data_IF_635004571020
#
_entry.id   IF_635004571020
#
_cell.length_a   1.000
_cell.length_b   1.000
_cell.length_c   1.000
_cell.angle_alpha   90.00
_cell.angle_beta   90.00
_cell.angle_gamma   90.00
#
_symmetry.space_group_name_H-M   'P 1'
#
loop_
_entity.id
_entity.type
_entity.pdbx_description
1 polymer ?
#
# COMPACT_ATOMS: atom_id res chain seq x y z
N UNK A 1 -13.30 22.92 3.89
CA UNK A 1 -13.19 22.19 2.65
C UNK A 1 -14.42 21.58 2.79
N UNK A 2 -15.14 21.01 1.17
CA UNK A 2 -16.31 20.06 1.12
C UNK A 2 -15.20 18.67 1.69
N UNK A 3 -16.69 17.80 2.30
CA UNK A 3 -16.70 16.52 2.79
C UNK A 3 -15.46 15.65 2.03
N UNK A 4 -14.52 14.84 2.46
CA UNK A 4 -13.68 14.06 1.53
C UNK A 4 -13.08 12.96 2.72
N UNK A 5 -13.04 11.67 1.87
CA UNK A 5 -12.99 10.39 2.76
C UNK A 5 -11.77 9.91 1.81
N UNK A 6 -10.66 9.75 2.59
CA UNK A 6 -9.85 8.51 2.30
C UNK A 6 -10.08 7.43 3.07
N UNK A 7 -9.80 5.98 2.13
CA UNK A 7 -9.49 4.63 2.80
C UNK A 7 -8.54 4.69 2.88
N UNK A 8 -7.31 4.01 4.09
CA UNK A 8 -5.69 3.16 3.74
C UNK A 8 -5.88 2.21 4.15
N UNK A 9 -5.56 0.92 3.30
CA UNK A 9 -5.13 -0.58 4.16
C UNK A 9 -3.84 -0.37 4.41
N UNK A 10 -3.61 -1.05 5.34
CA UNK A 10 -1.99 -1.75 6.05
C UNK A 10 -1.73 -0.05 7.15
N UNK A 11 -2.60 0.73 7.40
CA UNK A 11 -2.57 1.31 8.12
C UNK A 11 -2.23 2.15 9.68
N UNK A 12 -1.69 0.61 10.02
CA UNK A 12 -1.52 0.24 11.30
C UNK A 12 0.33 0.67 11.35
N UNK A 13 0.96 1.00 10.47
CA UNK A 13 2.85 0.94 10.67
C UNK A 13 3.08 1.24 9.24
N UNK A 14 4.63 1.74 8.71
CA UNK A 14 5.34 2.00 7.86
C UNK A 14 4.64 2.87 6.52
N UNK A 15 4.49 2.33 5.71
CA UNK A 15 4.03 3.35 4.55
C UNK A 15 2.68 3.38 4.76
N UNK A 16 1.71 2.75 5.02
CA UNK A 16 0.64 2.91 5.38
C UNK A 16 0.07 3.81 6.14
N UNK A 17 0.78 3.64 7.53
CA UNK A 17 0.65 4.46 8.89
C UNK A 17 1.03 6.29 7.66
N UNK A 18 2.20 6.15 7.30
CA UNK A 18 3.00 7.76 7.00
C UNK A 18 1.58 8.28 5.79
N UNK A 19 1.30 7.68 4.72
CA UNK A 19 0.40 7.87 3.82
C UNK A 19 -1.37 8.28 4.63
N UNK A 20 -1.88 7.30 5.91
CA UNK A 20 -2.89 8.19 6.49
C UNK A 20 -2.34 9.64 7.04
N UNK A 21 -1.65 9.69 7.70
CA UNK A 21 -0.93 11.14 8.58
C UNK A 21 -0.74 11.64 7.08
N UNK A 22 -0.51 12.03 6.25
CA UNK A 22 0.07 12.67 5.21
C UNK A 22 -1.63 12.65 4.72
N UNK A 23 -2.47 11.88 3.98
CA UNK A 23 -3.72 12.53 3.43
C UNK A 23 -4.53 13.02 4.65
N UNK A 24 -4.09 13.21 6.02
CA UNK A 24 -5.03 14.02 7.09
C UNK A 24 -5.13 15.83 6.59
N UNK A 25 -3.86 15.77 5.78
CA UNK A 25 -3.62 17.02 5.47
C UNK A 25 -4.98 17.57 4.28
N UNK A 26 -5.10 16.81 3.67
CA UNK A 26 -5.80 16.84 2.38
C UNK A 26 -7.42 16.43 2.59
N UNK A 27 -7.59 15.62 3.04
CA UNK A 27 -8.56 14.64 3.32
C UNK A 27 -9.48 15.63 4.94
N UNK A 28 -10.71 15.58 4.93
CA UNK A 28 -11.59 15.56 6.07
C UNK A 28 -11.54 14.72 6.90
N UNK A 29 -11.66 13.31 6.53
CA UNK A 29 -11.69 11.90 7.28
C UNK A 29 -10.86 10.87 6.47
N UNK A 30 -9.92 10.28 7.45
CA UNK A 30 -9.44 8.69 7.05
C UNK A 30 -9.89 7.68 7.87
N UNK A 31 -10.44 6.82 7.06
CA UNK A 31 -10.73 5.11 7.72
C UNK A 31 -8.78 4.81 7.36
N UNK A 32 -8.97 3.57 8.81
CA UNK A 32 -7.74 3.07 8.53
C UNK A 32 -8.28 1.44 9.14
N UNK A 33 -7.23 1.16 7.99
CA UNK A 33 -8.08 -0.80 8.26
C UNK A 33 -6.77 -1.54 7.67
N UNK A 34 -6.64 -2.55 9.03
CA UNK A 34 -5.44 -3.24 9.23
C UNK A 34 -5.91 -4.29 10.76
N UNK A 35 -4.85 -4.96 10.66
CA UNK A 35 -5.30 -5.94 11.52
C UNK A 35 -4.75 -5.96 13.10
N UNK A 36 -4.07 -5.30 13.68
CA UNK A 36 -3.76 -4.56 14.82
C UNK A 36 -4.20 -3.25 15.32
N UNK A 37 -5.31 -3.64 16.47
CA UNK A 37 -6.21 -2.77 16.56
C UNK A 37 -5.33 -1.21 17.18
N UNK A 38 -5.09 -1.75 18.46
CA UNK A 38 -3.95 -0.88 19.15
C UNK A 38 -3.05 0.25 18.02
N UNK A 39 -2.10 -0.38 17.34
CA UNK A 39 -1.39 0.52 16.39
C UNK A 39 -2.16 1.16 15.24
N UNK A 40 -3.50 0.63 15.09
CA UNK A 40 -4.34 1.58 14.27
C UNK A 40 -4.57 2.89 15.01
N UNK A 41 -5.16 2.87 16.52
CA UNK A 41 -5.96 3.85 17.27
C UNK A 41 -4.11 4.68 17.54
N UNK A 42 -3.05 4.13 17.31
CA UNK A 42 -1.84 5.41 17.14
C UNK A 42 -1.61 6.10 15.90
N UNK A 43 -2.31 5.21 15.27
CA UNK A 43 -2.30 5.67 13.78
C UNK A 43 -3.55 6.93 13.60
N UNK A 44 -4.60 6.52 14.29
CA UNK A 44 -5.62 7.63 14.23
C UNK A 44 -5.58 8.63 15.37
N UNK A 45 -4.58 8.69 16.32
CA UNK A 45 -4.29 9.52 17.18
C UNK A 45 -3.45 10.91 16.20
N UNK A 46 -2.58 10.71 15.82
CA UNK A 46 -1.72 10.84 14.79
C UNK A 46 -2.84 11.58 13.62
N UNK A 47 -3.43 10.87 12.77
CA UNK A 47 -4.44 11.52 11.85
C UNK A 47 -5.45 12.60 12.35
N UNK A 48 -6.02 12.66 13.87
CA UNK A 48 -6.61 13.80 14.58
C UNK A 48 -5.88 14.43 15.01
N UNK A 49 -4.64 14.53 15.28
CA UNK A 49 -3.84 15.57 15.46
C UNK A 49 -3.50 16.40 14.28
N UNK A 50 -3.75 15.69 13.32
CA UNK A 50 -3.68 16.71 12.04
C UNK A 50 -4.76 17.37 11.16
N UNK A 51 -6.06 17.15 11.93
CA UNK A 51 -7.44 18.04 11.75
C UNK A 51 -8.28 16.76 11.03
N UNK A 52 -7.86 15.69 10.55
CA UNK A 52 -9.13 15.13 10.16
C UNK A 52 -9.72 14.22 11.40
N UNK A 53 -10.85 14.03 10.63
CA UNK A 53 -11.79 12.98 11.33
C UNK A 53 -10.77 11.52 10.79
N UNK A 54 -11.21 10.39 11.89
CA UNK A 54 -11.28 8.65 11.68
C UNK A 54 -12.08 7.91 11.85
N UNK A 55 -11.94 6.63 11.10
CA UNK A 55 -12.65 5.22 11.48
C UNK A 55 -11.32 4.25 11.48
N UNK A 56 -11.74 3.79 12.74
CA UNK A 56 -10.71 2.59 12.71
C UNK A 56 -11.49 1.37 12.68
N UNK A 57 -10.88 0.17 11.38
CA UNK A 57 -11.51 -0.50 11.60
C UNK A 57 -10.50 -1.61 11.46
N UNK A 58 -10.89 -2.50 12.37
CA UNK A 58 -9.78 -3.79 13.14
C UNK A 58 -10.31 -5.29 12.39
N UNK A 59 -9.55 -5.46 10.95
CA UNK A 59 -10.21 -6.61 10.67
C UNK A 59 -9.28 -7.37 9.26
N UNK A 60 -9.21 -8.74 9.41
CA UNK A 60 -7.96 -9.30 7.93
C UNK A 60 -8.62 -9.07 6.76
N UNK A 61 -7.90 -8.30 5.34
CA UNK A 61 -8.36 -8.13 4.38
C UNK A 61 -8.22 -9.50 3.62
N UNK A 62 -7.68 -10.55 3.90
CA UNK A 62 -7.66 -11.74 3.53
C UNK A 62 -9.18 -12.66 3.37
N UNK A 63 -10.04 -11.97 4.32
CA UNK A 63 -11.82 -13.25 4.25
C UNK A 63 -12.21 -12.03 3.38
N UNK A 64 -12.81 -12.95 2.56
CA UNK A 64 -13.54 -12.66 1.12
C UNK A 64 -14.81 -11.33 1.99
N UNK A 65 -15.47 -12.02 2.72
CA UNK A 65 -16.41 -10.35 3.48
C UNK A 65 -15.70 -9.07 3.68
N UNK A 66 -14.69 -9.72 4.29
CA UNK A 66 -13.69 -7.99 4.65
C UNK A 66 -13.82 -6.80 4.25
N UNK A 67 -14.22 -6.98 2.96
CA UNK A 67 -14.31 -5.74 1.76
C UNK A 67 -15.58 -4.90 1.80
N UNK A 68 -16.51 -5.77 1.83
CA UNK A 68 -17.94 -5.50 2.21
C UNK A 68 -17.72 -4.42 3.76
N UNK A 69 -17.60 -4.95 4.62
CA UNK A 69 -17.41 -4.63 5.84
C UNK A 69 -16.84 -3.33 5.81
N UNK A 70 -15.55 -3.00 5.70
CA UNK A 70 -14.63 -1.78 5.03
C UNK A 70 -15.83 -0.45 4.88
N UNK A 71 -16.66 -1.02 3.65
CA UNK A 71 -16.93 0.19 2.58
C UNK A 71 -18.27 0.38 3.35
N UNK A 72 -18.95 -0.68 4.15
CA UNK A 72 -20.28 0.30 4.55
C UNK A 72 -20.12 0.69 5.96
N UNK A 73 -18.74 0.15 6.75
CA UNK A 73 -18.50 1.10 7.78
C UNK A 73 -18.07 2.10 7.51
N UNK A 74 -18.02 2.64 5.98
CA UNK A 74 -16.72 3.89 5.80
C UNK A 74 -18.04 4.88 5.29
N UNK A 75 -19.07 4.13 4.72
CA UNK A 75 -19.92 4.51 4.45
C UNK A 75 -20.84 5.03 5.26
N UNK A 76 -21.25 3.81 6.12
CA UNK A 76 -21.92 4.43 7.55
C UNK A 76 -21.64 5.67 8.27
N UNK A 77 -20.44 5.66 8.58
CA UNK A 77 -19.58 6.77 9.34
C UNK A 77 -19.06 8.17 8.44
N UNK A 78 -18.99 7.88 7.19
CA UNK A 78 -18.75 9.68 6.88
C UNK A 78 -19.73 10.12 5.15
N UNK A 79 -20.40 8.68 4.64
CA UNK A 79 -21.59 8.96 3.64
C UNK A 79 -20.66 8.87 2.17
N UNK A 80 -19.69 8.59 2.12
CA UNK A 80 -18.79 8.40 0.82
C UNK A 80 -17.39 7.77 0.89
N UNK A 81 -16.97 7.86 -0.07
CA UNK A 81 -15.23 7.28 -0.50
C UNK A 81 -15.01 8.10 -1.65
N UNK A 82 -14.00 9.27 -1.49
CA UNK A 82 -13.28 10.10 -2.74
C UNK A 82 -11.94 9.24 -2.83
N UNK A 83 -11.23 8.56 -2.13
CA UNK A 83 -9.83 8.02 -1.90
C UNK A 83 -9.79 6.39 -1.60
N UNK A 84 -9.30 5.30 -2.42
CA UNK A 84 -9.10 4.09 -1.87
C UNK A 84 -7.30 3.75 -2.46
N UNK A 85 -6.62 3.90 -0.85
CA UNK A 85 -5.23 3.13 -0.95
C UNK A 85 -4.93 2.02 -0.14
N UNK A 86 -4.77 1.01 -1.34
CA UNK A 86 -4.76 -0.33 -1.17
C UNK A 86 -3.12 -0.45 -0.75
N UNK A 87 -2.73 -0.21 0.51
CA UNK A 87 -1.28 -1.13 0.66
C UNK A 87 -0.88 -1.93 1.71
N UNK A 88 -2.01 -2.61 2.22
CA UNK A 88 -2.55 -3.87 2.96
C UNK A 88 -1.55 -4.96 2.34
N UNK A 89 -0.50 -5.79 2.61
CA UNK A 89 0.49 -7.25 2.44
C UNK A 89 1.49 -7.63 2.95
N UNK A 90 1.30 -8.44 3.07
CA UNK A 90 2.14 -9.58 3.77
C UNK A 90 2.63 -10.83 3.17
N UNK A 91 3.15 -10.67 2.24
CA UNK A 91 3.98 -11.95 1.32
C UNK A 91 5.35 -12.62 2.07
N UNK A 92 5.29 -13.45 1.95
CA UNK A 92 6.63 -14.39 2.99
C UNK A 92 7.59 -13.99 1.87
N UNK A 93 8.54 -13.74 2.13
CA UNK A 93 9.79 -13.75 1.49
C UNK A 93 11.16 -15.18 1.41
N UNK A 94 10.28 -16.43 0.64
CA UNK A 94 10.45 -17.47 0.39
C UNK A 94 11.44 -17.69 -0.55
N UNK A 95 12.65 -18.58 -0.49
CA UNK A 95 12.79 -19.18 -1.92
C UNK A 95 11.68 -20.19 -2.60
N UNK A 96 11.46 -19.81 -3.80
CA UNK A 96 10.63 -20.23 -5.04
C UNK A 96 10.49 -21.71 -4.82
N UNK A 97 11.49 -22.69 -4.50
CA UNK A 97 11.50 -24.36 -3.94
C UNK A 97 10.86 -24.55 -2.90
N UNK A 98 11.11 -23.88 -1.80
CA UNK A 98 11.01 -23.80 -0.39
C UNK A 98 9.10 -23.31 0.16
N UNK A 99 9.02 -22.19 -0.87
CA UNK A 99 7.60 -22.15 -0.79
C UNK A 99 6.37 -22.39 -0.68
N UNK A 100 5.16 -23.12 0.23
CA UNK A 100 4.57 -23.74 -0.06
C UNK A 100 3.11 -23.49 -0.51
N UNK A 101 2.28 -24.11 -1.02
CA UNK A 101 0.89 -23.64 -1.68
C UNK A 101 0.26 -23.00 -0.49
N UNK A 102 0.26 -23.34 0.64
CA UNK A 102 -0.72 -22.18 1.66
C UNK A 102 -0.06 -20.85 1.85
N UNK A 103 1.13 -20.97 1.70
CA UNK A 103 2.07 -19.69 2.09
C UNK A 103 1.98 -18.99 0.60
N UNK A 104 1.53 -19.42 -0.23
CA UNK A 104 2.15 -18.64 -1.91
C UNK A 104 0.19 -17.87 -1.67
N UNK A 105 -0.69 -18.94 -1.41
CA UNK A 105 -1.87 -18.54 -1.08
C UNK A 105 -2.06 -17.41 -0.47
N UNK A 106 -1.74 -17.48 1.17
CA UNK A 106 -1.74 -16.75 1.93
C UNK A 106 -1.38 -15.21 1.51
N UNK A 107 -0.34 -15.33 0.70
CA UNK A 107 -0.07 -14.03 -0.21
C UNK A 107 -0.78 -13.07 -0.91
N UNK A 108 -1.49 -14.04 -1.81
CA UNK A 108 -2.43 -14.08 -2.94
C UNK A 108 -3.87 -13.29 -2.38
N UNK A 109 -3.81 -14.03 -1.06
CA UNK A 109 -5.38 -14.23 -0.58
C UNK A 109 -5.42 -12.21 -0.36
N UNK A 110 -3.98 -11.81 0.78
CA UNK A 110 -3.96 -10.58 1.68
C UNK A 110 -3.89 -9.73 0.39
N UNK A 111 -2.92 -9.77 -0.47
CA UNK A 111 -2.29 -8.34 -1.13
C UNK A 111 -3.36 -8.54 -2.54
N UNK A 112 -3.43 -9.29 -3.06
CA UNK A 112 -4.05 -9.33 -4.42
C UNK A 112 -5.43 -9.85 -4.10
N UNK A 113 -5.69 -10.59 -3.87
CA UNK A 113 -7.21 -10.51 -3.77
C UNK A 113 -8.30 -9.25 -3.00
N UNK A 114 -7.64 -9.13 -1.48
CA UNK A 114 -7.68 -7.85 -0.60
C UNK A 114 -7.93 -6.92 -1.32
N UNK A 115 -7.15 -6.22 -2.34
CA UNK A 115 -6.98 -5.01 -2.84
C UNK A 115 -7.53 -5.00 -4.12
N UNK A 116 -8.41 -6.08 -4.74
CA UNK A 116 -9.37 -6.44 -5.77
C UNK A 116 -10.46 -6.60 -5.39
N UNK A 117 -10.88 -6.81 -4.21
CA UNK A 117 -12.26 -7.26 -3.95
C UNK A 117 -12.99 -5.64 -3.08
N UNK A 118 -12.11 -5.01 -2.56
CA UNK A 118 -11.98 -3.88 -1.34
C UNK A 118 -12.30 -2.58 -2.85
N UNK A 119 -11.81 -2.78 -4.27
CA UNK A 119 -11.89 -1.89 -5.31
C UNK A 119 -12.84 -1.79 -5.81
N UNK A 120 -13.53 -3.30 -5.66
CA UNK A 120 -14.71 -3.74 -6.38
C UNK A 120 -15.78 -3.18 -5.40
N UNK A 121 -15.99 -3.08 -4.08
CA UNK A 121 -16.79 -2.84 -2.94
C UNK A 121 -16.96 -1.43 -3.44
N UNK A 122 -15.90 -0.62 -3.50
CA UNK A 122 -15.77 0.65 -2.79
C UNK A 122 -16.35 1.47 -4.10
N UNK A 123 -16.32 0.91 -5.38
CA UNK A 123 -16.42 1.45 -6.76
C UNK A 123 -17.52 2.29 -7.28
N UNK A 124 -18.63 1.81 -6.37
CA UNK A 124 -20.13 2.66 -6.65
C UNK A 124 -19.48 3.80 -6.32
N UNK A 125 -19.24 4.12 -4.68
CA UNK A 125 -18.61 5.55 -4.57
C UNK A 125 -17.99 6.32 -4.93
N UNK A 126 -16.66 5.30 -5.06
CA UNK A 126 -16.11 5.90 -6.20
C UNK A 126 -16.32 6.73 -7.28
N UNK A 127 -16.86 6.20 -8.15
CA UNK A 127 -17.91 6.61 -9.36
C UNK A 127 -18.44 8.04 -9.00
N UNK A 128 -19.43 7.75 -7.98
CA UNK A 128 -20.00 9.02 -7.27
C UNK A 128 -19.45 10.06 -7.05
N UNK A 129 -18.02 10.10 -6.54
CA UNK A 129 -17.23 10.99 -5.96
C UNK A 129 -16.28 11.61 -6.84
N UNK A 130 -16.02 10.74 -8.48
CA UNK A 130 -15.17 10.37 -9.30
C UNK A 130 -13.92 10.67 -8.64
N UNK A 131 -13.19 9.74 -7.74
CA UNK A 131 -12.31 9.10 -6.86
C UNK A 131 -11.47 9.05 -7.41
N UNK A 132 -10.52 8.21 -6.63
CA UNK A 132 -9.45 7.78 -7.01
C UNK A 132 -8.37 6.53 -6.42
N UNK A 133 -7.97 5.58 -7.12
CA UNK A 133 -7.14 4.40 -6.29
C UNK A 133 -5.84 4.43 -6.37
N UNK A 134 -5.64 4.33 -5.51
CA UNK A 134 -3.37 3.70 -5.37
C UNK A 134 -3.55 2.32 -4.90
N UNK A 135 -2.54 0.92 -5.84
CA UNK A 135 -2.55 -0.09 -5.61
C UNK A 135 -0.89 -0.05 -5.21
N UNK A 136 -1.01 -0.41 -3.91
CA UNK A 136 0.97 -0.70 -3.47
C UNK A 136 1.37 -2.15 -3.95
N UNK A 137 2.18 -1.93 -5.54
CA UNK A 137 2.84 -2.98 -6.02
C UNK A 137 4.05 -3.12 -5.11
N UNK A 138 5.53 -3.06 -6.02
CA UNK A 138 7.06 -2.89 -5.84
C UNK A 138 7.88 -3.09 -6.78
N UNK A 139 9.37 -2.64 -6.64
CA UNK A 139 10.13 -3.20 -7.74
C UNK A 139 10.59 -3.93 -8.29
N UNK A 140 9.81 -4.96 -7.17
CA UNK A 140 10.36 -6.90 -7.61
C UNK A 140 9.14 -6.82 -9.18
N UNK A 141 8.20 -5.96 -8.80
CA UNK A 141 7.40 -6.69 -9.99
C UNK A 141 8.11 -6.60 -11.67
N UNK A 142 9.11 -6.01 -11.65
CA UNK A 142 10.03 -5.55 -13.00
C UNK A 142 11.69 -6.05 -12.54
N UNK A 143 12.01 -6.83 -11.56
CA UNK A 143 12.97 -7.17 -10.92
C UNK A 143 12.92 -8.77 -9.90
N UNK A 144 11.71 -9.19 -10.70
CA UNK A 144 11.61 -10.92 -9.54
C UNK A 144 13.35 -11.68 -8.86
N UNK A 145 13.29 -12.17 -8.63
CA UNK A 145 14.15 -12.98 -7.79
C UNK A 145 13.86 -14.43 -7.15
N UNK A 146 14.36 -15.29 -7.36
CA UNK A 146 14.03 -16.13 -6.68
C UNK A 146 13.98 -16.82 -5.27
N UNK A 147 14.59 -15.94 -4.20
CA UNK A 147 14.01 -16.15 -3.22
C UNK A 147 13.48 -15.09 -2.65
N UNK A 148 12.67 -14.32 -3.26
CA UNK A 148 10.92 -13.32 -2.91
C UNK A 148 10.18 -13.62 -4.33
N UNK A 149 10.07 -14.89 -4.92
CA UNK A 149 9.55 -15.12 -6.36
C UNK A 149 7.88 -14.51 -6.20
N UNK A 150 7.26 -15.00 -4.94
CA UNK A 150 5.78 -14.70 -4.78
C UNK A 150 5.82 -13.30 -4.44
N UNK A 151 6.67 -12.68 -4.09
CA UNK A 151 6.16 -11.01 -3.59
C UNK A 151 6.36 -10.46 -5.41
N UNK A 152 7.38 -10.88 -6.14
CA UNK A 152 7.50 -10.53 -7.66
C UNK A 152 6.27 -10.64 -8.31
N UNK A 153 5.93 -11.70 -8.45
CA UNK A 153 4.59 -12.03 -9.12
C UNK A 153 3.22 -11.54 -8.93
N UNK A 154 2.76 -11.49 -7.22
CA UNK A 154 1.79 -10.37 -6.69
C UNK A 154 1.84 -9.24 -7.53
N UNK A 155 3.11 -8.65 -6.83
CA UNK A 155 3.61 -7.06 -6.98
C UNK A 155 3.21 -6.85 -8.70
N UNK A 156 3.56 -7.69 -9.75
CA UNK A 156 3.71 -7.68 -10.99
C UNK A 156 2.06 -7.75 -11.13
N UNK A 157 1.25 -8.87 -10.56
CA UNK A 157 -0.37 -8.89 -10.89
C UNK A 157 -0.88 -7.62 -10.15
N UNK A 158 -0.41 -6.99 -9.05
CA UNK A 158 -0.90 -5.62 -8.97
C UNK A 158 -0.94 -4.52 -9.58
N UNK A 159 -0.11 -4.58 -10.18
CA UNK A 159 0.42 -3.83 -11.57
C UNK A 159 -0.32 -3.91 -12.62
N UNK A 160 -0.56 -4.99 -13.01
CA UNK A 160 -1.34 -5.35 -13.99
C UNK A 160 -2.85 -5.16 -13.88
N UNK A 161 -3.53 -5.35 -12.86
CA UNK A 161 -4.74 -5.09 -12.41
C UNK A 161 -4.83 -3.67 -12.17
N UNK A 162 -4.32 -3.04 -11.54
CA UNK A 162 -4.74 -1.49 -11.60
C UNK A 162 -4.70 -0.78 -12.85
N UNK A 163 -3.75 -1.61 -14.12
CA UNK A 163 -4.15 -1.49 -15.55
C UNK A 163 -5.45 -1.63 -16.30
N UNK A 164 -5.97 -2.52 -15.09
CA UNK A 164 -7.37 -2.92 -15.54
C UNK A 164 -8.35 -2.27 -15.00
N UNK A 165 -7.99 -1.84 -13.68
CA UNK A 165 -9.41 -1.26 -13.24
C UNK A 165 -9.36 0.66 -13.82
N UNK A 166 -8.17 0.82 -14.52
CA UNK A 166 -7.70 2.05 -15.02
C UNK A 166 -8.14 2.28 -16.47
N UNK A 167 -8.38 1.21 -17.08
CA UNK A 167 -9.09 0.57 -18.24
C UNK A 167 -10.79 1.48 -18.17
N UNK A 168 -11.03 0.57 -16.72
CA UNK A 168 -12.40 0.86 -16.24
C UNK A 168 -12.68 2.13 -16.20
N UNK A 169 -11.83 2.91 -15.74
CA UNK A 169 -12.09 3.87 -14.66
C UNK A 169 -11.96 5.26 -15.71
N UNK A 170 -11.67 5.07 -16.92
CA UNK A 170 -12.05 6.12 -17.95
C UNK A 170 -13.11 6.04 -18.28
N UNK A 171 -14.18 5.16 -18.58
CA UNK A 171 -15.67 5.46 -18.59
C UNK A 171 -15.92 5.39 -17.51
N UNK A 172 -16.18 5.49 -15.96
CA UNK A 172 -16.83 5.69 -15.04
C UNK A 172 -15.72 7.27 -14.29
N UNK A 173 -15.00 7.98 -14.30
CA UNK A 173 -14.56 8.86 -14.22
C UNK A 173 -13.96 8.46 -12.76
N UNK A 174 -13.12 7.07 -12.27
CA UNK A 174 -12.21 6.83 -11.33
C UNK A 174 -10.71 6.83 -11.92
N UNK A 175 -9.97 7.69 -11.02
CA UNK A 175 -8.09 7.21 -11.40
C UNK A 175 -7.95 6.10 -11.01
N UNK A 176 -6.89 5.68 -11.90
CA UNK A 176 -6.36 4.24 -11.00
C UNK A 176 -4.75 4.25 -11.16
N UNK A 177 -3.90 4.10 -10.29
CA UNK A 177 -2.39 4.43 -10.51
C UNK A 177 -2.11 3.43 -9.65
N UNK A 178 -0.74 3.01 -10.27
CA UNK A 178 0.27 1.91 -8.74
C UNK A 178 0.99 2.83 -8.88
N UNK A 179 1.83 2.51 -7.29
CA UNK A 179 2.94 3.08 -6.80
C UNK A 179 4.25 1.76 -6.93
N UNK A 180 5.06 1.70 -7.25
CA UNK A 180 6.27 0.55 -7.18
C UNK A 180 7.84 1.32 -6.00
N UNK A 181 7.32 1.14 -4.74
CA UNK A 181 8.33 1.58 -4.27
C UNK A 181 10.10 0.06 -4.16
N UNK A 182 10.54 0.84 -4.02
CA UNK A 182 12.33 0.10 -3.83
C UNK A 182 12.49 -0.12 -2.23
N UNK A 183 13.60 -0.68 -2.12
CA UNK A 183 14.09 -0.56 -0.31
C UNK A 183 13.49 0.52 0.26
N UNK A 184 12.17 0.54 0.86
CA UNK A 184 11.90 1.64 2.29
C UNK A 184 12.19 0.50 3.48
N UNK A 185 12.78 1.76 4.36
CA UNK A 185 13.48 1.15 5.59
C UNK A 185 12.18 1.49 6.57
N UNK A 186 11.23 0.28 6.82
CA UNK A 186 10.43 0.44 7.49
C UNK A 186 10.60 -0.84 8.70
N UNK A 187 9.41 -0.37 9.66
CA UNK A 187 9.54 -1.41 11.19
C UNK A 187 9.53 -3.00 10.32
N UNK A 188 9.06 -3.39 9.24
CA UNK A 188 9.21 -4.71 8.77
C UNK A 188 10.08 -4.75 8.09
N UNK A 189 10.98 -4.03 7.42
CA UNK A 189 12.03 -4.15 6.75
C UNK A 189 13.30 -4.12 7.99
N UNK A 190 12.90 -3.68 8.86
CA UNK A 190 14.05 -3.37 10.13
C UNK A 190 14.04 -5.24 10.85
N UNK A 191 12.63 -5.47 10.78
CA UNK A 191 12.07 -7.36 11.50
C UNK A 191 12.90 -8.28 10.84
N UNK A 192 12.92 -8.15 9.45
CA UNK A 192 13.05 -8.66 8.27
C UNK A 192 14.79 -8.53 8.68
N UNK A 193 15.60 -7.90 8.63
CA UNK A 193 16.76 -7.56 8.76
C UNK A 193 17.54 -7.76 10.50
N UNK A 194 16.95 -7.50 11.36
CA UNK A 194 17.11 -8.67 12.37
C UNK A 194 17.37 -10.11 13.05
N UNK A 195 16.08 -10.80 11.31
CA UNK A 195 16.40 -11.82 11.75
C UNK A 195 17.50 -12.63 10.79
N UNK A 196 17.78 -11.92 9.39
CA UNK A 196 18.66 -11.84 8.26
C UNK A 196 20.11 -11.35 8.67
N UNK A 197 20.53 -10.65 9.53
CA UNK A 197 22.03 -9.84 9.49
C UNK A 197 22.53 -10.89 10.40
N UNK A 198 22.12 -11.84 12.00
CA UNK A 198 22.87 -12.62 12.16
C UNK A 198 23.02 -13.90 12.12
N UNK A 199 22.44 -14.59 10.70
CA UNK A 199 22.72 -15.51 9.85
C UNK A 199 24.04 -15.48 8.77
N UNK A 200 23.95 -13.89 8.62
CA UNK A 200 24.96 -13.83 7.80
C UNK A 200 26.62 -13.18 8.30
N UNK A 201 26.59 -13.36 9.48
CA UNK A 201 27.49 -12.39 10.28
C UNK A 201 27.75 -11.16 10.82
N UNK A 202 26.59 -10.33 10.69
CA UNK A 202 26.81 -9.17 10.80
C UNK A 202 25.59 -8.91 11.69
N UNK A 203 26.10 -7.25 11.88
CA UNK A 203 25.00 -6.51 13.10
C UNK A 203 23.49 -6.09 11.87
N UNK A 204 22.48 -6.05 12.40
CA UNK A 204 21.38 -5.16 12.08
C UNK A 204 21.73 -3.91 11.25
N UNK A 205 22.10 -3.16 11.72
CA UNK A 205 23.33 -1.82 11.56
C UNK A 205 24.42 -2.09 10.63
N UNK A 206 25.05 -2.86 10.74
CA UNK A 206 25.87 -3.04 9.56
C UNK A 206 25.47 -3.54 8.07
N UNK A 207 24.25 -4.24 8.10
CA UNK A 207 23.18 -4.71 7.36
C UNK A 207 22.25 -3.51 6.31
N UNK A 208 21.83 -2.33 7.66
CA UNK A 208 21.40 -1.24 7.04
C UNK A 208 22.36 -0.04 6.47
N UNK A 209 23.37 -0.17 6.37
CA UNK A 209 24.70 0.82 6.29
C UNK A 209 25.26 0.18 5.24
N UNK A 210 25.52 -1.74 4.60
CA UNK A 210 25.93 -1.82 3.49
C UNK A 210 24.96 -2.24 2.44
N UNK A 211 23.35 -2.29 2.81
CA UNK A 211 22.66 -2.18 1.71
C UNK A 211 22.30 -1.76 0.63
N UNK A 212 22.33 -0.32 1.06
CA UNK A 212 22.10 1.46 -0.54
C UNK A 212 23.48 0.72 -1.62
N UNK A 213 24.86 0.58 -0.42
CA UNK A 213 26.20 0.11 -1.36
C UNK A 213 25.83 -0.82 -2.20
N UNK A 214 25.27 -1.90 -1.80
CA UNK A 214 25.42 -3.53 -2.29
C UNK A 214 23.66 -3.16 -3.79
N UNK A 215 22.86 -2.31 -3.23
CA UNK A 215 21.66 -2.22 -4.45
C UNK A 215 22.33 -1.23 -5.16
N UNK A 216 22.81 -0.29 -5.09
CA UNK A 216 23.60 0.47 -5.79
C UNK A 216 22.58 2.37 -5.71
N UNK A 217 22.31 2.05 -4.50
CA UNK A 217 21.39 3.12 -4.20
C UNK A 217 21.98 3.86 -3.20
N UNK A 218 21.33 5.44 -3.05
CA UNK A 218 22.25 6.37 -2.30
C UNK A 218 21.91 5.97 -0.22
N UNK A 219 20.27 5.53 -0.48
CA UNK A 219 19.87 5.40 1.08
C UNK A 219 18.91 4.41 0.82
N UNK A 220 18.39 3.88 1.70
CA UNK A 220 16.63 3.60 2.09
C UNK A 220 15.73 4.93 1.72
N UNK A 221 14.82 4.38 0.60
CA UNK A 221 13.60 5.27 1.17
C UNK A 221 13.22 5.46 2.37
N UNK A 222 12.31 6.83 2.63
CA UNK A 222 11.01 6.58 3.46
C UNK A 222 10.07 6.13 3.65
N UNK A 223 8.91 5.79 4.26
CA UNK A 223 7.76 5.85 4.46
C UNK A 223 6.79 6.97 4.06
N UNK A 224 7.58 7.85 4.48
CA UNK A 224 6.75 9.47 4.32
C UNK A 224 6.77 10.04 2.52
N UNK A 225 8.08 9.50 1.95
CA UNK A 225 8.66 9.94 0.72
C UNK A 225 7.55 9.12 -0.41
N UNK A 226 7.06 7.92 -0.07
CA UNK A 226 6.09 7.11 -0.82
C UNK A 226 4.85 7.92 -0.32
N UNK A 227 4.49 8.53 0.99
CA UNK A 227 3.29 8.77 1.53
C UNK A 227 2.97 9.74 0.65
N UNK A 228 3.97 11.00 0.58
CA UNK A 228 3.85 12.17 -0.53
C UNK A 228 3.65 11.90 -1.94
N UNK A 229 4.38 10.90 -2.32
CA UNK A 229 3.75 10.29 -3.88
C UNK A 229 2.33 9.82 -4.17
N UNK A 230 1.49 9.04 -2.87
CA UNK A 230 0.67 9.28 -2.73
C UNK A 230 -0.46 10.14 -2.98
N UNK A 231 -0.04 10.83 -1.40
CA UNK A 231 -1.07 12.27 -1.85
C UNK A 231 -0.92 13.18 -2.82
N UNK A 232 0.39 12.94 -3.90
CA UNK A 232 0.30 13.87 -5.30
C UNK A 232 -0.68 12.94 -6.19
N UNK A 233 -0.63 11.61 -6.28
CA UNK A 233 -1.57 11.11 -7.01
C UNK A 233 -2.89 10.91 -6.73
N UNK A 234 -3.23 11.25 -5.59
CA UNK A 234 -4.64 11.42 -5.12
C UNK A 234 -5.45 12.82 -5.00
N UNK A 235 -4.22 14.02 -5.78
CA UNK A 235 -4.59 15.23 -5.58
C UNK A 235 -5.16 15.99 -6.72
N UNK A 236 -5.73 17.39 -6.75
CA UNK A 236 -6.42 17.32 -8.07
C UNK A 236 -5.13 17.63 -9.51
N UNK A 237 -3.67 17.89 -8.86
CA UNK A 237 -2.41 18.16 -10.11
C UNK A 237 -2.44 16.92 -10.66
N UNK A 238 -2.50 15.53 -10.02
CA UNK A 238 -2.12 14.56 -10.53
C UNK A 238 -3.74 13.62 -11.54
N UNK A 239 -4.69 14.85 -11.90
CA UNK A 239 -5.81 13.91 -12.48
C UNK A 239 -6.08 12.71 -13.72
N UNK A 240 -4.97 13.90 -14.35
CA UNK A 240 -4.72 13.27 -15.94
C UNK A 240 -3.84 12.17 -15.76
N UNK A 241 -3.35 11.86 -14.76
CA UNK A 241 -2.73 10.50 -14.49
C UNK A 241 -3.42 9.21 -14.35
N UNK A 242 -3.18 8.25 -14.98
CA UNK A 242 -4.31 7.13 -15.01
C UNK A 242 -3.51 5.57 -15.54
N UNK A 243 -3.79 4.85 -15.32
CA UNK A 243 -2.87 3.44 -15.59
C UNK A 243 -2.03 3.79 -15.65
N UNK A 244 -1.21 4.40 -14.50
CA UNK A 244 0.44 4.67 -14.88
C UNK A 244 1.09 3.86 -13.66
N UNK A 245 2.43 3.26 -13.53
CA UNK A 245 2.77 2.44 -12.51
C UNK A 245 4.01 3.22 -12.43
N UNK A 246 4.23 4.03 -10.91
CA UNK A 246 5.22 4.91 -11.04
C UNK A 246 6.32 4.23 -9.86
N UNK A 247 7.12 4.19 -10.75
CA UNK A 247 8.17 3.87 -9.56
C UNK A 247 9.20 4.78 -8.68
N UNK A 248 9.57 4.58 -7.41
CA UNK A 248 10.01 5.21 -6.74
C UNK A 248 10.95 4.54 -5.63
N UNK A 249 12.28 4.15 -5.88
CA UNK A 249 12.93 3.23 -5.82
C UNK A 249 14.70 3.80 -5.41
N UNK A 250 14.77 4.93 -5.58
CA UNK A 250 16.34 5.40 -5.25
C UNK A 250 17.12 5.06 -6.63
N UNK A 251 16.68 4.53 -7.58
CA UNK A 251 17.34 4.02 -8.93
C UNK A 251 17.58 2.55 -8.90
N UNK A 252 17.11 2.18 -7.69
CA UNK A 252 17.52 0.46 -7.44
C UNK A 252 17.23 -0.61 -8.71
N UNK A 253 16.69 -0.51 -9.50
CA UNK A 253 15.92 -0.65 -10.65
C UNK A 253 16.97 0.00 -11.82
N UNK A 254 17.84 -0.82 -12.52
CA UNK A 254 18.39 -0.21 -13.69
C UNK A 254 18.05 -0.20 -14.73
N UNK A 255 16.87 -0.66 -15.36
CA UNK A 255 15.97 -0.61 -15.98
C UNK A 255 15.27 0.75 -16.43
N UNK A 256 15.06 1.05 -17.86
CA UNK A 256 13.57 1.84 -17.77
C UNK A 256 12.69 1.50 -18.16
#
# INVERSE_FOLDING_TARGET
MPDSVAVVTGASQGIGRATAIRLARDFTSVVLVARNRSHLEDTAAQVRAAGAGTRVIDLDLSAPAAARTVVDEALAAFGRIDTLVNIAGAVPQIDLFEMTDEQWDAGMALKLHGARRLTIEAWPALVEAKGSVVLMSGNSAIFPKAPYAAVGTINAAIAALAKAFSDRGITDGVQVNSVMPGAVLTGRRRSYLEHWAPAHGMTVEDAISRFPQEAEIERFGQAEEIAELIGFLVSPAARWMTGSTLRMDGGEVKSV
#
